data_IF_664710440601
#
_entry.id   IF_664710440601
#
_cell.length_a   1.000
_cell.length_b   1.000
_cell.length_c   1.000
_cell.angle_alpha   90.00
_cell.angle_beta   90.00
_cell.angle_gamma   90.00
#
_symmetry.space_group_name_H-M   'P 1'
#
loop_
_entity.id
_entity.type
_entity.pdbx_description
1 polymer ?
#
# COMPACT_ATOMS: atom_id res chain seq x y z
N UNK A 1 15.78 -22.65 13.26
CA UNK A 1 15.35 -21.40 13.22
C UNK A 1 14.76 -21.21 11.58
N UNK A 2 13.87 -21.80 11.46
CA UNK A 2 12.99 -21.63 9.94
C UNK A 2 13.19 -19.99 9.22
N UNK A 3 13.87 -19.78 8.27
CA UNK A 3 13.67 -18.80 7.52
C UNK A 3 12.29 -18.52 7.01
N UNK A 4 11.41 -17.55 7.34
CA UNK A 4 10.58 -17.45 6.74
C UNK A 4 10.90 -16.87 5.40
N UNK A 5 10.34 -17.38 4.06
CA UNK A 5 10.90 -17.42 3.02
C UNK A 5 9.30 -16.29 2.70
N UNK A 6 9.87 -14.89 2.32
CA UNK A 6 9.60 -13.85 1.87
C UNK A 6 8.59 -14.10 0.93
N UNK A 7 7.04 -13.63 0.57
CA UNK A 7 6.62 -14.27 -0.54
C UNK A 7 7.40 -13.67 -1.84
N UNK A 8 7.43 -13.35 -3.04
CA UNK A 8 8.13 -13.39 -4.44
C UNK A 8 7.54 -11.99 -4.98
N UNK A 9 7.65 -11.07 -5.20
CA UNK A 9 6.60 -10.15 -5.65
C UNK A 9 6.67 -9.93 -7.52
N UNK A 10 5.56 -10.09 -7.57
CA UNK A 10 4.66 -10.39 -9.02
C UNK A 10 6.45 -9.29 -10.07
N UNK A 11 6.74 -10.59 -11.23
CA UNK A 11 7.39 -9.69 -12.07
C UNK A 11 7.99 -8.97 -12.70
N UNK A 12 8.28 -8.35 -12.98
CA UNK A 12 8.31 -6.99 -13.56
C UNK A 12 7.77 -7.47 -15.54
N UNK A 13 6.83 -6.73 -15.96
CA UNK A 13 6.29 -6.60 -17.06
C UNK A 13 5.14 -7.59 -17.07
N UNK A 14 4.59 -8.44 -15.47
CA UNK A 14 3.40 -9.32 -15.78
C UNK A 14 2.28 -7.87 -15.58
N UNK A 15 1.38 -8.60 -16.42
CA UNK A 15 0.10 -7.74 -16.62
C UNK A 15 -1.17 -8.07 -15.35
N UNK A 16 -1.91 -7.83 -14.72
CA UNK A 16 -2.76 -8.01 -13.76
C UNK A 16 -4.20 -7.05 -14.08
N UNK A 17 -5.00 -7.16 -14.14
CA UNK A 17 -6.45 -6.68 -13.74
C UNK A 17 -6.50 -5.49 -15.50
N UNK A 18 -5.64 -5.53 -16.13
CA UNK A 18 -5.17 -4.50 -17.12
C UNK A 18 -4.39 -3.29 -17.40
N UNK A 19 -3.67 -3.43 -15.55
CA UNK A 19 -2.60 -3.33 -15.67
C UNK A 19 -1.29 -3.64 -15.61
N UNK A 20 0.42 -3.12 -16.29
CA UNK A 20 1.43 -3.62 -16.78
C UNK A 20 2.00 -3.38 -15.49
N UNK A 21 2.61 -4.30 -14.34
CA UNK A 21 3.37 -3.97 -13.48
C UNK A 21 4.93 -3.91 -13.64
N UNK A 22 5.39 -2.73 -13.54
CA UNK A 22 6.58 -1.71 -13.78
C UNK A 22 7.69 -2.11 -12.67
N UNK A 23 7.47 -2.55 -11.60
CA UNK A 23 8.28 -2.41 -10.70
C UNK A 23 7.53 -2.69 -9.12
N UNK A 24 8.31 -2.92 -8.01
CA UNK A 24 8.53 -3.25 -6.82
C UNK A 24 8.28 -2.21 -6.13
N UNK A 25 7.50 -1.23 -5.45
CA UNK A 25 7.17 -0.12 -4.52
C UNK A 25 7.97 -0.33 -2.93
N UNK A 26 7.06 -1.07 -2.64
CA UNK A 26 7.62 -1.45 -1.39
C UNK A 26 6.66 -2.90 -0.46
N UNK A 27 7.33 -4.07 0.59
CA UNK A 27 7.04 -4.77 1.00
C UNK A 27 6.81 -4.48 2.43
N UNK A 28 5.47 -5.42 2.90
CA UNK A 28 4.94 -5.56 4.28
C UNK A 28 4.42 -6.88 4.10
N UNK A 29 3.53 -6.89 6.24
CA UNK A 29 3.71 -7.50 7.06
C UNK A 29 2.38 -8.59 5.96
N UNK A 30 1.77 -7.16 5.43
CA UNK A 30 0.21 -7.89 4.79
C UNK A 30 0.38 -7.81 2.94
N UNK A 31 1.49 -7.58 2.43
CA UNK A 31 1.33 -7.23 0.86
C UNK A 31 2.44 -6.92 0.45
N UNK A 32 2.38 -6.30 -0.96
CA UNK A 32 3.37 -5.83 -1.72
C UNK A 32 2.44 -4.57 -2.31
N UNK A 33 3.47 -3.74 -2.63
CA UNK A 33 2.98 -2.40 -3.34
C UNK A 33 4.53 -2.07 -4.56
N UNK A 34 3.50 -1.96 -6.22
CA UNK A 34 3.82 -1.87 -6.84
C UNK A 34 3.75 -0.92 -7.84
N UNK A 35 4.64 -0.52 -8.80
CA UNK A 35 4.44 0.67 -9.36
C UNK A 35 3.90 0.02 -10.88
N UNK A 36 2.65 0.65 -11.13
CA UNK A 36 2.05 0.20 -12.66
C UNK A 36 1.82 0.83 -13.65
N UNK A 37 1.61 0.98 -14.70
CA UNK A 37 0.65 1.52 -15.58
C UNK A 37 -0.78 1.04 -15.92
N UNK A 38 -1.26 1.46 -16.51
CA UNK A 38 -2.61 1.61 -17.05
C UNK A 38 -2.81 1.83 -18.32
N UNK A 39 -3.59 1.26 -19.26
CA UNK A 39 -4.21 1.00 -20.60
C UNK A 39 -3.78 2.41 -21.65
N UNK A 40 -3.77 3.30 -20.53
CA UNK A 40 -3.54 4.66 -21.41
C UNK A 40 -1.89 4.94 -20.89
N UNK A 41 -1.50 4.24 -20.17
CA UNK A 41 0.45 4.31 -20.14
C UNK A 41 0.45 5.60 -18.81
N UNK A 42 -0.93 5.62 -18.13
CA UNK A 42 -0.87 6.09 -16.44
C UNK A 42 0.00 5.66 -15.80
N UNK A 43 0.68 6.28 -14.59
CA UNK A 43 1.13 5.42 -13.60
C UNK A 43 0.34 5.65 -12.58
N UNK A 44 0.01 4.14 -11.78
CA UNK A 44 -0.73 3.63 -10.92
C UNK A 44 0.12 3.26 -9.55
N UNK A 45 -0.40 2.77 -8.50
CA UNK A 45 0.21 2.39 -7.40
C UNK A 45 -0.86 0.94 -7.71
N UNK A 46 -0.31 -0.23 -7.13
CA UNK A 46 -0.91 -1.21 -6.86
C UNK A 46 -0.63 -2.10 -5.72
N UNK A 47 -1.80 -2.14 -4.60
CA UNK A 47 -1.33 -3.13 -3.37
C UNK A 47 -1.66 -4.43 -3.62
N UNK A 48 -1.21 -5.16 -3.70
CA UNK A 48 -1.67 -6.83 -3.50
C UNK A 48 -1.69 -7.08 -2.08
N UNK A 49 -2.99 -8.10 -1.52
CA UNK A 49 -2.51 -8.90 -0.59
C UNK A 49 -1.75 -9.50 -0.67
N UNK A 50 -0.91 -9.72 -0.13
CA UNK A 50 0.33 -11.21 0.23
C UNK A 50 0.69 -10.93 1.58
N UNK A 51 0.22 -11.73 2.47
CA UNK A 51 0.72 -11.85 3.63
C UNK A 51 1.66 -12.72 3.85
N UNK A 52 2.95 -12.56 4.13
CA UNK A 52 4.03 -13.39 4.32
C UNK A 52 3.83 -14.31 5.37
N UNK A 53 2.90 -14.45 6.23
CA UNK A 53 2.45 -15.15 7.52
C UNK A 53 1.60 -16.22 6.99
N UNK A 54 1.15 -16.05 5.72
CA UNK A 54 -0.35 -16.89 5.41
C UNK A 54 0.04 -17.41 3.71
N UNK A 55 0.84 -16.65 3.26
CA UNK A 55 1.28 -16.86 1.88
C UNK A 55 2.53 -17.31 1.40
N UNK A 56 2.95 -17.89 0.39
CA UNK A 56 4.15 -17.71 -0.18
C UNK A 56 4.07 -17.52 -1.55
N UNK A 57 5.10 -16.88 -2.56
CA UNK A 57 5.38 -17.11 -3.77
C UNK A 57 6.53 -17.51 -4.44
N UNK A 58 6.45 -18.16 -4.96
CA UNK A 58 7.73 -18.36 -6.05
C UNK A 58 8.42 -17.59 -7.32
N UNK A 59 9.68 -17.13 -6.98
CA UNK A 59 9.97 -16.48 -7.67
C UNK A 59 9.17 -16.56 -9.20
N UNK A 60 8.68 -15.76 -10.52
CA UNK A 60 8.25 -16.07 -11.30
C UNK A 60 6.89 -16.52 -11.70
N UNK A 61 6.28 -16.97 -10.46
CA UNK A 61 5.31 -17.10 -10.35
C UNK A 61 4.28 -16.11 -10.10
N UNK A 62 2.79 -16.04 -10.50
CA UNK A 62 1.75 -15.16 -10.62
C UNK A 62 0.78 -15.29 -8.70
N UNK A 63 0.58 -16.14 -8.94
CA UNK A 63 -0.20 -16.88 -8.12
C UNK A 63 0.61 -17.61 -6.59
N UNK A 64 -0.14 -16.55 -5.45
CA UNK A 64 0.47 -17.19 -3.91
C UNK A 64 -0.10 -18.82 -3.92
N UNK A 65 0.78 -19.50 -3.51
CA UNK A 65 0.16 -20.94 -2.62
C UNK A 65 0.12 -20.80 -0.87
N UNK A 66 -0.92 -21.23 -0.75
CA UNK A 66 -1.64 -21.09 0.74
C UNK A 66 -1.43 -22.44 1.41
N UNK A 67 -0.66 -22.68 2.57
CA UNK A 67 -1.32 -24.06 3.15
C UNK A 67 -2.48 -24.13 3.48
N UNK A 68 -3.20 -25.45 3.39
CA UNK A 68 -4.48 -25.91 3.41
C UNK A 68 -5.00 -25.17 4.95
N UNK A 69 -4.20 -25.38 5.45
CA UNK A 69 -4.65 -25.41 7.18
C UNK A 69 -4.50 -23.74 7.66
N UNK A 70 -3.77 -22.84 6.71
CA UNK A 70 -3.83 -21.65 6.36
C UNK A 70 -5.07 -20.91 5.78
N UNK A 71 -5.26 -21.58 4.70
CA UNK A 71 -6.76 -20.68 3.94
C UNK A 71 -7.74 -20.23 4.31
N UNK A 72 -8.57 -20.95 5.34
CA UNK A 72 -9.72 -19.84 5.95
C UNK A 72 -9.42 -18.83 6.69
N UNK A 73 -7.75 -18.56 7.14
CA UNK A 73 -7.47 -17.16 7.34
C UNK A 73 -6.89 -16.34 6.53
N UNK A 74 -6.71 -16.96 5.61
CA UNK A 74 -6.33 -16.40 3.86
C UNK A 74 -7.63 -15.70 3.42
N UNK A 75 -8.25 -16.52 3.52
CA UNK A 75 -9.97 -16.00 3.11
C UNK A 75 -10.62 -15.29 3.96
N UNK A 76 -10.29 -15.15 4.89
CA UNK A 76 -10.82 -14.17 5.78
C UNK A 76 -10.55 -13.03 5.36
N UNK A 77 -8.93 -12.19 5.29
CA UNK A 77 -8.11 -11.74 4.86
C UNK A 77 -8.28 -11.06 3.53
N UNK A 78 -8.81 -12.02 2.75
CA UNK A 78 -8.60 -11.33 1.23
C UNK A 78 -10.53 -10.77 1.25
N UNK A 79 -11.52 -11.43 2.00
CA UNK A 79 -12.81 -10.52 2.23
C UNK A 79 -12.45 -9.16 3.17
N UNK A 80 -11.59 -9.32 3.79
CA UNK A 80 -11.62 -7.80 5.05
C UNK A 80 -10.55 -6.67 3.86
N UNK A 81 -9.55 -6.84 2.89
CA UNK A 81 -9.04 -6.34 2.19
C UNK A 81 -9.74 -6.10 1.15
N UNK A 82 -10.77 -6.81 0.76
CA UNK A 82 -11.58 -5.99 -0.66
C UNK A 82 -12.48 -5.07 0.08
N UNK A 83 -13.35 -5.24 1.41
CA UNK A 83 -14.28 -4.63 2.12
C UNK A 83 -13.49 -2.64 2.19
N UNK A 84 -12.45 -3.37 2.54
CA UNK A 84 -11.26 -1.77 3.17
C UNK A 84 -11.21 -1.20 1.61
N UNK A 85 -10.75 -2.09 0.75
CA UNK A 85 -10.54 -1.10 -0.39
C UNK A 85 -11.73 -0.52 -0.92
N UNK A 86 -13.26 -1.02 -0.89
CA UNK A 86 -14.51 -0.55 -1.30
C UNK A 86 -14.94 0.43 -0.35
N UNK A 87 -14.53 0.43 1.08
CA UNK A 87 -14.62 1.62 1.61
C UNK A 87 -13.78 3.06 1.49
N UNK A 88 -12.76 2.66 1.23
CA UNK A 88 -11.88 3.56 0.87
C UNK A 88 -12.59 4.46 -0.37
N UNK A 89 -12.48 3.88 -1.09
CA UNK A 89 -13.35 4.21 -3.07
C UNK A 89 -14.26 4.70 -2.88
N UNK A 90 -14.81 5.21 -1.91
CA UNK A 90 -16.14 6.11 -1.57
C UNK A 90 -15.19 7.38 -0.58
N UNK A 91 -13.87 7.34 -0.91
CA UNK A 91 -13.49 9.14 0.41
C UNK A 91 -12.69 9.28 -0.48
N UNK A 92 -13.17 10.58 -0.92
CA UNK A 92 -12.80 11.69 -2.02
C UNK A 92 -11.82 12.66 -1.39
N UNK A 93 -10.68 12.62 -0.90
CA UNK A 93 -9.93 13.85 0.22
C UNK A 93 -8.57 14.13 -0.18
N UNK A 94 -8.01 15.92 -0.41
CA UNK A 94 -6.43 15.56 -0.82
C UNK A 94 -5.55 15.22 0.07
N UNK A 95 -5.98 14.63 1.14
CA UNK A 95 -4.75 14.39 2.46
C UNK A 95 -5.36 12.67 2.42
N UNK A 96 -6.16 12.18 1.46
CA UNK A 96 -6.10 10.84 1.46
C UNK A 96 -6.25 10.40 0.28
N UNK A 97 -5.07 8.92 0.24
CA UNK A 97 -4.80 8.34 -1.16
C UNK A 97 -5.96 7.89 -1.72
N UNK A 98 -6.65 8.68 -3.40
CA UNK A 98 -7.55 7.82 -3.68
C UNK A 98 -7.53 6.59 -4.50
N UNK A 99 -8.32 5.66 -3.91
CA UNK A 99 -8.69 3.89 -4.43
C UNK A 99 -9.28 4.56 -5.97
N UNK A 100 -8.82 4.04 -6.89
CA UNK A 100 -9.27 3.83 -8.16
C UNK A 100 -9.48 2.95 -8.78
N UNK A 101 -9.53 1.91 -8.38
CA UNK A 101 -10.36 0.17 -8.81
C UNK A 101 -9.93 -0.97 -7.47
N UNK A 102 -10.27 -1.74 -7.81
CA UNK A 102 -10.06 -3.28 -6.56
C UNK A 102 -10.77 -4.04 -7.70
N UNK A 103 -9.67 -5.04 -7.68
CA UNK A 103 -10.57 -6.10 -8.35
C UNK A 103 -9.53 -7.73 -7.94
N UNK A 104 -10.01 -9.08 -8.09
CA UNK A 104 -9.62 -10.01 -7.74
C UNK A 104 -8.89 -11.22 -9.21
N UNK A 105 -7.57 -11.34 -8.73
CA UNK A 105 -7.60 -12.32 -9.73
C UNK A 105 -5.94 -12.90 -8.81
N UNK A 106 -5.22 -13.89 -9.67
CA UNK A 106 -4.21 -14.79 -9.74
C UNK A 106 -4.57 -15.48 -7.52
N UNK A 107 -5.98 -15.56 -7.33
CA UNK A 107 -6.46 -16.23 -5.61
C UNK A 107 -5.89 -15.04 -5.02
N UNK A 108 -5.78 -13.76 -5.40
CA UNK A 108 -5.53 -12.77 -4.16
C UNK A 108 -6.39 -11.42 -4.59
N UNK A 109 -6.66 -10.41 -4.17
CA UNK A 109 -6.76 -8.80 -4.29
C UNK A 109 -6.09 -7.89 -4.35
N UNK A 110 -6.03 -7.26 -5.20
CA UNK A 110 -5.78 -5.82 -5.72
C UNK A 110 -6.38 -4.49 -5.50
N UNK A 111 -5.59 -3.73 -4.82
CA UNK A 111 -6.34 -2.34 -4.84
C UNK A 111 -5.37 -1.23 -5.37
N UNK A 112 -6.49 -0.80 -6.01
CA UNK A 112 -5.22 0.17 -7.72
C UNK A 112 -5.57 2.14 -6.66
N UNK A 113 -4.16 2.40 -6.83
CA UNK A 113 -4.42 3.68 -6.17
C UNK A 113 -3.74 5.18 -6.75
N UNK A 114 -3.84 6.27 -7.33
CA UNK A 114 -3.29 6.90 -7.51
C UNK A 114 -1.66 6.71 -6.82
N UNK A 115 -0.95 6.80 -8.00
CA UNK A 115 0.51 6.73 -8.03
C UNK A 115 0.83 8.46 -7.25
N UNK A 116 1.49 8.06 -6.16
CA UNK A 116 2.10 9.98 -5.89
C UNK A 116 3.61 9.99 -6.00
N UNK A 117 4.03 11.32 -6.67
CA UNK A 117 5.78 11.26 -6.52
C UNK A 117 6.14 12.16 -4.64
N UNK A 118 6.92 11.12 -4.36
CA UNK A 118 7.44 11.89 -3.05
C UNK A 118 8.13 10.94 -2.33
N UNK A 119 8.06 11.37 -1.01
CA UNK A 119 8.65 10.34 -0.39
C UNK A 119 7.58 9.87 1.79
N UNK A 120 7.83 9.16 1.77
CA UNK A 120 7.57 9.30 3.41
C UNK A 120 7.85 9.82 4.51
N UNK A 121 7.01 10.31 5.12
CA UNK A 121 7.75 11.10 6.45
C UNK A 121 8.79 10.50 7.08
N UNK A 122 8.87 9.19 6.97
CA UNK A 122 10.29 8.21 7.51
C UNK A 122 11.30 8.41 6.70
N UNK A 123 11.01 8.22 5.24
CA UNK A 123 12.62 8.25 4.55
C UNK A 123 13.05 10.04 4.68
N UNK A 124 12.10 10.98 4.44
CA UNK A 124 12.01 12.42 5.12
C UNK A 124 13.32 12.44 6.08
N UNK A 125 12.35 12.28 7.23
CA UNK A 125 13.03 12.43 8.83
C UNK A 125 14.44 11.26 8.34
N UNK A 126 14.92 10.41 8.07
CA UNK A 126 15.93 9.65 7.75
C UNK A 126 17.07 10.78 6.84
N UNK A 127 16.95 11.31 5.59
CA UNK A 127 17.38 12.45 4.73
C UNK A 127 17.75 13.40 5.54
N UNK A 128 16.89 14.08 6.05
CA UNK A 128 17.04 14.84 7.03
C UNK A 128 18.27 15.46 8.15
N UNK A 129 18.11 13.85 8.88
CA UNK A 129 18.88 13.73 9.42
C UNK A 129 20.35 13.35 9.21
N UNK A 130 20.76 12.65 7.75
CA UNK A 130 21.84 12.43 7.28
C UNK A 130 22.50 14.02 6.57
N UNK A 131 21.73 14.73 6.28
CA UNK A 131 21.85 15.86 5.77
C UNK A 131 22.18 17.24 6.44
N UNK A 132 22.04 16.53 8.00
CA UNK A 132 22.24 17.62 8.95
C UNK A 132 21.08 19.07 9.01
N UNK A 133 20.06 18.36 8.06
CA UNK A 133 19.35 19.45 8.15
C UNK A 133 17.81 19.85 8.99
N UNK A 134 18.35 20.06 10.16
CA UNK A 134 17.26 20.00 11.67
C UNK A 134 16.58 21.18 11.24
N UNK A 135 16.84 22.20 10.48
CA UNK A 135 16.02 23.54 10.23
C UNK A 135 14.54 23.41 9.16
N UNK A 136 14.85 22.33 8.83
CA UNK A 136 13.26 21.82 7.90
C UNK A 136 12.47 21.19 8.62
N UNK A 137 12.67 21.05 10.26
CA UNK A 137 11.88 20.21 11.22
C UNK A 137 11.21 21.65 12.09
N UNK A 138 10.91 22.80 11.48
CA UNK A 138 10.51 24.13 12.43
C UNK A 138 8.93 23.55 12.97
N UNK A 139 8.83 23.74 13.97
CA UNK A 139 7.41 24.07 14.65
C UNK A 139 6.05 24.20 13.88
N UNK A 140 6.55 25.31 13.72
CA UNK A 140 5.20 25.34 12.28
C UNK A 140 4.94 24.66 11.22
N UNK A 141 6.38 23.92 10.16
CA UNK A 141 5.90 23.08 9.25
C UNK A 141 5.72 21.24 9.96
N UNK A 142 5.93 21.21 11.58
CA UNK A 142 4.89 19.97 11.52
C UNK A 142 3.96 20.63 11.78
N UNK A 143 3.36 21.05 12.44
CA UNK A 143 2.03 21.84 13.06
C UNK A 143 0.88 21.32 11.52
N UNK A 144 1.52 22.57 10.42
CA UNK A 144 0.97 22.50 9.29
C UNK A 144 0.99 20.95 9.01
N UNK A 145 1.94 19.88 8.66
CA UNK A 145 1.48 18.61 8.14
C UNK A 145 0.75 17.88 9.02
N UNK A 146 1.09 17.81 10.84
CA UNK A 146 -0.72 17.24 11.21
C UNK A 146 -1.37 17.96 10.69
N UNK A 147 -1.70 19.04 10.84
CA UNK A 147 -3.03 19.93 10.38
C UNK A 147 -3.64 18.43 9.20
N UNK A 148 -2.88 18.65 8.30
CA UNK A 148 -3.38 17.66 6.83
C UNK A 148 -3.38 16.54 7.40
N UNK A 149 -2.90 16.34 7.99
CA UNK A 149 -3.06 14.47 8.41
C UNK A 149 -4.26 14.55 9.07
N UNK A 150 -4.85 14.78 10.22
CA UNK A 150 -6.02 15.00 11.02
C UNK A 150 -6.74 15.72 10.19
N UNK A 151 -7.13 16.06 8.79
CA UNK A 151 -8.28 16.40 8.43
C UNK A 151 -8.48 15.56 7.17
N UNK A 152 -7.10 14.58 6.81
CA UNK A 152 -7.71 12.98 6.22
C UNK A 152 -7.99 12.02 7.08
N UNK A 153 -7.82 11.62 8.23
CA UNK A 153 -8.32 11.05 9.53
C UNK A 153 -9.68 11.48 9.87
N UNK A 154 -10.32 12.67 9.99
CA UNK A 154 -11.53 13.46 10.36
C UNK A 154 -12.36 13.03 9.40
N UNK A 155 -12.54 12.71 8.02
CA UNK A 155 -12.63 12.02 6.74
C UNK A 155 -12.78 10.44 7.23
N UNK A 156 -12.01 9.61 7.07
CA UNK A 156 -11.78 8.46 7.44
C UNK A 156 -12.64 8.80 8.75
N UNK A 157 -12.64 8.65 9.32
CA UNK A 157 -13.35 8.74 10.63
C UNK A 157 -15.22 8.73 10.61
N UNK A 158 -14.93 10.06 9.66
CA UNK A 158 -17.03 10.32 8.93
C UNK A 158 -17.16 9.19 8.19
N UNK A 159 -16.28 7.99 7.59
CA UNK A 159 -17.39 7.08 6.90
C UNK A 159 -16.99 6.12 7.85
N UNK A 160 -16.76 5.94 9.30
CA UNK A 160 -16.88 4.85 10.30
C UNK A 160 -15.66 4.40 10.32
N UNK A 161 -14.72 4.48 9.93
CA UNK A 161 -13.24 3.51 9.21
C UNK A 161 -12.35 4.02 10.68
N UNK A 162 -11.26 3.37 11.16
CA UNK A 162 -10.03 3.58 11.72
C UNK A 162 -9.22 3.24 10.83
N UNK A 163 -7.81 3.99 10.82
CA UNK A 163 -7.15 4.00 10.19
C UNK A 163 -5.71 2.83 11.22
N UNK A 164 -5.51 2.70 12.27
CA UNK A 164 -5.19 1.62 13.12
C UNK A 164 -3.36 1.54 12.66
N UNK A 165 -3.25 2.67 11.65
CA UNK A 165 -1.38 2.10 11.91
C UNK A 165 -0.98 3.45 11.27
N UNK A 166 -1.38 4.63 12.10
CA UNK A 166 -0.52 5.76 11.53
C UNK A 166 1.00 5.58 12.15
N UNK A 167 1.55 6.35 11.17
CA UNK A 167 3.33 6.30 11.09
C UNK A 167 3.59 6.90 10.57
N UNK A 168 4.66 7.04 10.65
CA UNK A 168 5.69 8.04 9.40
C UNK A 168 5.60 7.40 8.30
N UNK A 169 5.77 6.03 8.46
CA UNK A 169 6.10 5.37 6.90
C UNK A 169 4.65 5.06 6.07
N UNK A 170 3.65 5.80 6.52
CA UNK A 170 2.15 5.44 6.02
C UNK A 170 1.71 7.19 5.85
N UNK A 171 2.52 8.08 6.38
CA UNK A 171 2.54 9.43 5.82
C UNK A 171 3.04 9.60 5.24
N UNK A 172 2.33 10.29 3.45
CA UNK A 172 3.18 10.67 2.58
C UNK A 172 3.67 12.20 2.07
N UNK A 173 4.53 12.55 1.60
CA UNK A 173 4.72 14.00 1.18
C UNK A 173 4.97 14.47 -0.05
N UNK A 174 4.05 14.69 -0.83
CA UNK A 174 4.28 15.24 -2.21
C UNK A 174 4.40 16.41 -2.48
#
# INVERSE_FOLDING_TARGET
MSSKIKPAPLPPGSTIGGYRVVRRLASGGFGVVYLALDAEGKQVAIKEYLPASLATRAPGELQPAVAPEKLSLYRLGLKSFFEEGRSLAQISHASVVSVLNFFRENETVYMVMNYLEGATLQDFVVTARELKAEKVFRESTIRSLFDEVLRGLRIVHQHKMLHLDIKPANIFIT
#
